data_IF_337742895785
#
_entry.id   IF_337742895785
#
_cell.length_a   1.000
_cell.length_b   1.000
_cell.length_c   1.000
_cell.angle_alpha   90.00
_cell.angle_beta   90.00
_cell.angle_gamma   90.00
#
_symmetry.space_group_name_H-M   'P 1'
#
loop_
_entity.id
_entity.type
_entity.pdbx_description
1 polymer ?
#
# COMPACT_ATOMS: atom_id res chain seq x y z
N UNK A 1 -7.35 -13.28 11.77
CA UNK A 1 -7.28 -12.26 13.23
C UNK A 1 -7.83 -10.99 12.05
N UNK A 2 -6.47 -10.13 13.18
CA UNK A 2 -6.58 -8.33 12.57
C UNK A 2 -5.41 -8.54 11.45
N UNK A 3 -5.37 -7.59 10.43
CA UNK A 3 -4.48 -7.33 9.55
C UNK A 3 -4.59 -6.01 9.18
N UNK A 4 -3.36 -4.99 9.35
CA UNK A 4 -3.57 -3.81 9.48
C UNK A 4 -2.37 -3.73 8.17
N UNK A 5 -2.98 -3.42 7.02
CA UNK A 5 -2.53 -3.23 5.63
C UNK A 5 -2.02 -1.71 5.92
N UNK A 6 -2.35 -0.21 6.83
CA UNK A 6 -1.73 0.93 6.91
C UNK A 6 -1.20 0.54 8.33
N UNK A 7 0.31 1.04 7.96
CA UNK A 7 1.01 0.82 9.12
C UNK A 7 0.95 1.85 10.46
N UNK A 8 0.02 3.12 9.94
CA UNK A 8 -0.49 4.16 10.69
C UNK A 8 -1.36 3.59 11.93
N UNK A 9 -2.16 2.25 11.74
CA UNK A 9 -2.75 1.72 12.12
C UNK A 9 -4.26 2.74 12.80
N UNK A 10 -5.01 3.08 11.79
CA UNK A 10 -5.70 3.84 12.10
C UNK A 10 -6.94 3.15 12.72
N UNK A 11 -8.07 3.91 13.42
CA UNK A 11 -8.75 3.29 14.07
C UNK A 11 -8.71 2.50 15.33
N UNK A 12 -7.18 2.78 15.90
CA UNK A 12 -6.71 1.93 16.82
C UNK A 12 -6.18 3.38 17.71
N UNK A 13 -6.41 2.93 18.89
CA UNK A 13 -5.65 4.07 20.27
C UNK A 13 -4.30 3.65 20.20
N UNK A 14 -3.56 4.94 21.12
CA UNK A 14 -2.45 5.36 21.07
C UNK A 14 -1.81 4.08 22.26
N UNK A 15 -2.54 3.85 23.03
CA UNK A 15 -1.78 2.55 23.93
C UNK A 15 -2.23 1.27 23.46
N UNK A 16 -3.09 0.94 22.32
CA UNK A 16 -3.04 -0.28 21.61
C UNK A 16 -2.19 0.08 20.41
N UNK A 17 -1.47 0.89 19.67
CA UNK A 17 -1.14 1.13 18.91
C UNK A 17 0.48 1.23 19.36
N UNK A 18 0.85 1.40 20.34
CA UNK A 18 2.13 1.31 21.22
C UNK A 18 2.04 -0.61 21.26
N UNK A 19 1.04 -0.87 21.87
CA UNK A 19 0.89 -2.58 22.12
C UNK A 19 1.48 -3.65 21.00
N UNK A 20 0.80 -3.04 19.51
CA UNK A 20 1.04 -3.76 18.37
C UNK A 20 2.37 -3.76 17.90
N UNK A 21 2.84 -2.60 18.12
CA UNK A 21 4.56 -2.13 17.56
C UNK A 21 5.07 -3.40 18.56
N UNK A 22 5.32 -3.08 19.83
CA UNK A 22 5.78 -3.77 20.46
C UNK A 22 5.63 -5.53 20.63
N UNK A 23 4.61 -6.63 20.39
CA UNK A 23 3.92 -7.56 19.96
C UNK A 23 4.57 -7.85 18.79
N UNK A 24 4.77 -7.34 17.87
CA UNK A 24 5.35 -6.69 16.18
C UNK A 24 7.30 -7.41 16.82
N UNK A 25 7.89 -6.54 17.70
CA UNK A 25 8.57 -6.68 18.03
C UNK A 25 9.23 -7.87 18.50
N UNK A 26 8.65 -8.22 19.55
CA UNK A 26 8.86 -9.33 20.55
C UNK A 26 9.05 -10.37 19.46
N UNK A 27 7.83 -10.70 18.38
CA UNK A 27 7.71 -11.80 17.62
C UNK A 27 8.65 -11.60 16.53
N UNK A 28 9.72 -10.56 15.97
CA UNK A 28 10.67 -10.78 15.36
C UNK A 28 12.00 -10.81 16.45
N UNK A 29 11.86 -10.79 17.48
CA UNK A 29 13.13 -10.85 18.60
C UNK A 29 12.88 -12.68 18.38
N UNK A 30 11.12 -13.51 19.18
CA UNK A 30 11.33 -14.33 18.81
C UNK A 30 11.70 -15.88 17.58
N UNK A 31 12.03 -14.87 16.44
CA UNK A 31 11.99 -15.58 14.95
C UNK A 31 13.50 -15.83 14.70
N UNK A 32 13.75 -14.47 15.36
CA UNK A 32 15.69 -14.10 15.35
C UNK A 32 16.56 -15.15 16.33
N UNK A 33 15.67 -15.68 17.28
CA UNK A 33 16.14 -16.55 18.27
C UNK A 33 15.71 -18.04 17.82
N UNK A 34 15.25 -18.49 16.96
CA UNK A 34 15.20 -19.78 16.49
C UNK A 34 16.72 -20.56 16.37
N UNK A 35 16.84 -21.77 17.05
CA UNK A 35 17.77 -22.79 16.59
C UNK A 35 17.52 -23.08 15.55
N UNK A 36 18.10 -23.41 14.33
CA UNK A 36 18.04 -23.65 12.87
C UNK A 36 18.15 -25.14 12.84
N UNK A 37 19.08 -25.65 13.90
CA UNK A 37 19.16 -27.09 14.24
C UNK A 37 18.39 -27.50 14.51
N UNK A 38 17.10 -27.26 15.66
CA UNK A 38 16.96 -27.92 16.27
C UNK A 38 15.36 -28.13 15.35
N UNK A 39 14.91 -27.11 14.61
CA UNK A 39 14.35 -27.10 13.03
C UNK A 39 14.07 -27.46 12.40
N UNK A 40 15.57 -28.04 11.59
CA UNK A 40 16.05 -29.05 10.81
C UNK A 40 15.86 -27.43 9.50
N UNK A 41 16.63 -26.44 9.71
CA UNK A 41 16.44 -25.37 8.66
C UNK A 41 17.92 -25.35 8.46
N UNK A 42 18.87 -26.17 8.79
CA UNK A 42 20.23 -26.27 8.63
C UNK A 42 20.54 -26.25 7.08
N UNK A 43 21.21 -25.41 6.72
CA UNK A 43 21.35 -24.85 5.23
C UNK A 43 20.22 -25.34 3.91
N UNK A 44 19.25 -24.14 4.49
CA UNK A 44 17.89 -23.68 3.63
C UNK A 44 18.39 -22.16 3.18
N UNK A 45 19.56 -21.47 3.84
CA UNK A 45 20.39 -20.57 2.97
C UNK A 45 21.52 -20.36 3.37
N UNK A 46 22.45 -19.92 3.01
CA UNK A 46 23.68 -19.48 2.31
C UNK A 46 24.52 -19.03 3.77
N UNK A 47 23.96 -19.13 4.53
CA UNK A 47 24.66 -19.01 6.07
C UNK A 47 25.33 -17.65 6.05
N UNK A 48 26.50 -17.34 6.79
CA UNK A 48 27.47 -16.44 7.21
C UNK A 48 27.91 -15.87 6.04
N UNK A 49 28.41 -14.49 6.52
CA UNK A 49 28.27 -13.13 5.39
C UNK A 49 27.77 -12.59 4.38
N UNK A 50 26.14 -12.35 5.64
CA UNK A 50 25.07 -11.85 5.09
C UNK A 50 25.29 -10.33 4.46
N UNK A 51 25.86 -9.87 4.86
CA UNK A 51 25.60 -7.76 4.66
C UNK A 51 26.67 -8.39 3.35
N UNK A 52 27.69 -8.78 3.31
CA UNK A 52 28.90 -8.72 2.58
C UNK A 52 28.61 -9.46 1.03
N UNK A 53 27.36 -10.13 1.14
CA UNK A 53 26.49 -10.45 0.16
C UNK A 53 25.72 -9.85 -0.60
N UNK A 54 25.07 -9.16 0.47
CA UNK A 54 23.53 -8.12 -0.28
C UNK A 54 24.43 -6.51 -0.57
N UNK A 55 25.61 -6.92 -0.10
CA UNK A 55 26.18 -5.23 -0.69
C UNK A 55 26.66 -5.68 -2.10
N UNK A 56 26.99 -6.52 -2.02
CA UNK A 56 27.74 -6.93 -3.57
C UNK A 56 26.79 -7.48 -3.94
N UNK A 57 25.43 -8.19 -3.94
CA UNK A 57 24.63 -7.79 -5.12
C UNK A 57 23.42 -6.85 -5.76
N UNK A 58 23.31 -6.14 -4.86
CA UNK A 58 22.78 -4.58 -4.86
C UNK A 58 23.53 -3.48 -5.36
N UNK A 59 24.89 -3.89 -5.45
CA UNK A 59 25.79 -3.12 -6.04
C UNK A 59 25.90 -3.33 -7.76
N UNK A 60 25.88 -4.83 -7.80
CA UNK A 60 25.39 -5.26 -9.16
C UNK A 60 24.31 -4.60 -9.96
N UNK A 61 23.04 -4.92 -8.65
CA UNK A 61 21.99 -4.98 -9.75
C UNK A 61 21.56 -3.91 -9.85
N UNK A 62 21.96 -2.74 -9.08
CA UNK A 62 21.72 -1.10 -9.53
C UNK A 62 22.96 -0.61 -10.62
N UNK A 63 24.38 -1.49 -10.56
CA UNK A 63 25.41 -1.22 -12.16
C UNK A 63 23.99 -1.72 -13.06
N UNK A 64 24.11 -2.84 -13.33
CA UNK A 64 23.47 -3.28 -14.33
C UNK A 64 21.84 -2.77 -15.03
N UNK A 65 21.68 -1.44 -13.87
CA UNK A 65 20.37 -0.96 -13.95
C UNK A 65 20.05 0.80 -14.58
N UNK A 66 21.62 0.91 -14.00
CA UNK A 66 21.83 2.41 -13.98
C UNK A 66 21.48 3.34 -15.44
N UNK A 67 21.32 3.90 -15.31
CA UNK A 67 20.64 5.03 -16.48
C UNK A 67 21.55 6.28 -16.52
N UNK A 68 21.75 6.77 -15.35
CA UNK A 68 22.56 8.17 -15.02
C UNK A 68 23.42 7.82 -14.30
N UNK A 69 24.68 8.42 -14.23
CA UNK A 69 25.22 8.44 -12.86
C UNK A 69 25.24 9.18 -11.68
N UNK A 70 24.69 8.72 -10.38
CA UNK A 70 24.40 8.97 -9.20
C UNK A 70 25.44 8.75 -7.99
N UNK A 71 27.12 10.20 -8.27
CA UNK A 71 27.94 9.61 -7.22
C UNK A 71 27.83 9.17 -5.39
N UNK A 72 25.88 9.17 -5.23
CA UNK A 72 25.62 8.92 -3.92
C UNK A 72 26.09 7.62 -3.50
N UNK A 73 25.35 7.03 -5.09
CA UNK A 73 24.98 5.49 -4.80
C UNK A 73 26.29 4.89 -5.28
N UNK A 74 27.35 5.15 -5.62
CA UNK A 74 28.96 4.50 -5.73
C UNK A 74 29.61 5.19 -4.48
N UNK A 75 29.72 6.34 -3.99
CA UNK A 75 30.31 6.29 -2.50
C UNK A 75 29.26 5.30 -1.26
N UNK A 76 27.92 5.52 -1.35
CA UNK A 76 27.61 4.72 -0.98
C UNK A 76 27.69 2.70 -0.48
N UNK A 77 27.75 2.55 -2.06
CA UNK A 77 28.03 0.95 -2.53
C UNK A 77 29.49 0.75 -1.62
N UNK A 78 30.61 1.73 -1.91
CA UNK A 78 31.92 1.45 -1.67
C UNK A 78 32.46 1.82 0.36
N UNK A 79 31.38 2.67 0.71
CA UNK A 79 31.63 2.89 1.98
C UNK A 79 30.98 1.24 3.08
N UNK A 80 29.96 1.53 2.26
CA UNK A 80 29.04 0.01 2.87
C UNK A 80 30.41 -1.39 2.55
N UNK A 81 30.92 -1.60 1.68
CA UNK A 81 31.38 -2.29 1.39
C UNK A 81 33.38 -2.82 2.17
N UNK A 82 33.14 -1.61 2.86
CA UNK A 82 34.40 -1.33 3.77
C UNK A 82 34.13 -1.02 5.25
N UNK A 83 32.92 -1.12 5.84
CA UNK A 83 32.30 -1.00 6.95
C UNK A 83 31.71 -2.43 7.49
N UNK A 84 31.82 -3.37 6.53
CA UNK A 84 31.27 -4.41 6.95
C UNK A 84 30.76 -4.67 8.57
N UNK A 85 29.82 -5.02 9.54
CA UNK A 85 29.75 -5.71 11.03
C UNK A 85 30.36 -6.48 11.04
N UNK A 86 31.26 -6.72 12.03
CA UNK A 86 32.29 -7.55 13.21
C UNK A 86 31.43 -8.82 12.95
N UNK A 87 30.05 -8.83 13.32
CA UNK A 87 29.43 -9.97 13.27
C UNK A 87 28.12 -10.36 11.93
N UNK A 88 28.92 -9.84 10.75
CA UNK A 88 28.36 -10.59 9.88
C UNK A 88 28.14 -12.13 9.28
N UNK A 89 28.94 -12.97 10.18
CA UNK A 89 29.08 -14.35 9.86
C UNK A 89 27.88 -14.76 11.49
N UNK A 90 26.93 -13.92 12.37
CA UNK A 90 25.90 -13.80 12.38
C UNK A 90 24.65 -14.81 11.67
N UNK A 91 23.96 -16.22 12.18
CA UNK A 91 23.15 -17.08 11.44
C UNK A 91 21.97 -16.84 11.73
N UNK A 92 20.61 -16.46 11.55
CA UNK A 92 19.28 -16.27 12.31
C UNK A 92 18.54 -16.43 10.66
N UNK A 93 17.24 -16.72 11.60
CA UNK A 93 16.26 -17.10 9.99
C UNK A 93 15.92 -15.36 10.02
N UNK A 94 15.56 -14.57 9.05
CA UNK A 94 15.46 -13.56 8.74
C UNK A 94 13.94 -13.63 7.28
N UNK A 95 12.66 -12.92 7.90
CA UNK A 95 11.98 -12.97 6.85
C UNK A 95 12.27 -12.17 5.58
N UNK A 96 13.06 -11.21 5.45
CA UNK A 96 13.47 -10.60 4.43
C UNK A 96 12.75 -9.07 4.33
N UNK A 97 11.25 -9.17 4.40
CA UNK A 97 10.18 -8.76 4.57
C UNK A 97 9.57 -8.21 5.82
N UNK A 98 9.68 -7.98 7.52
CA UNK A 98 8.86 -8.06 8.31
C UNK A 98 8.57 -6.72 8.36
N UNK A 99 7.22 -6.67 8.19
CA UNK A 99 6.21 -5.36 8.32
C UNK A 99 4.84 -5.74 8.61
N UNK A 100 3.89 -4.40 9.41
CA UNK A 100 2.92 -4.73 10.60
C UNK A 100 1.51 -5.52 10.04
N UNK A 101 1.63 -5.61 8.30
CA UNK A 101 0.12 -5.59 7.06
C UNK A 101 1.02 -7.36 6.55
N UNK A 102 2.57 -7.79 7.32
CA UNK A 102 2.85 -9.52 7.13
C UNK A 102 2.20 -10.06 8.25
N UNK A 103 1.31 -9.68 8.91
CA UNK A 103 1.28 -9.49 10.68
C UNK A 103 -0.57 -10.29 10.38
N UNK A 104 -0.37 -11.46 10.81
CA UNK A 104 -2.11 -11.82 11.35
C UNK A 104 -2.38 -11.82 13.00
N UNK A 105 -2.87 -10.32 13.57
CA UNK A 105 -2.93 -9.82 15.17
C UNK A 105 -4.37 -10.80 15.71
N UNK A 106 -4.14 -10.83 17.11
CA UNK A 106 -5.26 -11.87 17.74
C UNK A 106 -6.57 -10.64 17.60
N UNK A 107 -7.86 -10.82 16.91
CA UNK A 107 -8.90 -10.04 17.03
C UNK A 107 -9.39 -9.16 18.08
N UNK A 108 -8.89 -9.38 19.53
CA UNK A 108 -8.91 -8.33 20.45
C UNK A 108 -7.81 -8.14 21.28
N UNK A 109 -6.47 -8.44 20.86
CA UNK A 109 -5.92 -8.46 21.91
C UNK A 109 -4.21 -7.99 21.14
N UNK A 110 -3.10 -7.33 21.58
CA UNK A 110 -2.13 -7.08 20.93
C UNK A 110 -1.32 -8.22 20.89
N UNK A 111 -1.75 -9.26 20.12
CA UNK A 111 -0.82 -10.42 20.04
C UNK A 111 -0.70 -10.92 18.90
N UNK A 112 0.72 -11.19 18.01
CA UNK A 112 1.10 -11.82 16.65
C UNK A 112 0.51 -13.11 16.60
N UNK A 113 -0.76 -14.20 15.84
CA UNK A 113 -0.97 -15.39 15.95
C UNK A 113 0.01 -16.18 14.49
N UNK A 114 0.13 -14.88 13.46
CA UNK A 114 1.19 -15.50 12.39
C UNK A 114 1.84 -14.50 11.47
N UNK A 115 2.97 -15.36 10.84
CA UNK A 115 3.36 -13.80 9.98
C UNK A 115 3.47 -14.54 8.63
N UNK A 116 2.97 -13.96 7.70
CA UNK A 116 3.01 -13.90 6.50
C UNK A 116 4.08 -13.86 5.49
N UNK A 117 3.68 -13.79 4.06
CA UNK A 117 3.96 -13.11 2.72
C UNK A 117 5.71 -13.24 3.04
N UNK A 118 6.26 -13.87 2.89
CA UNK A 118 7.50 -14.67 3.46
C UNK A 118 8.98 -14.43 1.79
N UNK A 119 7.62 -13.43 1.09
CA UNK A 119 8.54 -12.94 -0.43
C UNK A 119 8.84 -11.69 -0.83
N UNK A 120 8.28 -10.41 0.08
CA UNK A 120 9.22 -9.22 -0.25
C UNK A 120 8.15 -8.02 -1.16
N UNK A 121 8.72 -6.80 -0.96
CA UNK A 121 8.75 -5.46 -0.01
C UNK A 121 7.84 -4.73 0.18
N UNK A 122 7.66 -4.13 1.31
CA UNK A 122 7.11 -2.15 0.87
C UNK A 122 7.73 -1.41 2.47
N UNK A 123 7.28 -0.53 1.88
CA UNK A 123 7.73 0.91 3.14
C UNK A 123 6.59 1.83 3.91
N UNK A 124 7.45 2.64 4.73
CA UNK A 124 5.90 3.24 5.91
C UNK A 124 6.37 5.26 5.92
N UNK A 125 5.27 5.54 6.88
CA UNK A 125 4.88 6.94 7.08
C UNK A 125 4.75 6.73 8.73
N UNK A 126 4.76 7.68 9.05
CA UNK A 126 5.02 7.70 10.73
C UNK A 126 3.94 8.95 11.56
N UNK A 127 2.70 8.71 11.91
CA UNK A 127 1.84 9.08 12.80
C UNK A 127 2.28 8.60 14.27
N UNK A 128 1.53 9.52 14.98
CA UNK A 128 1.57 9.45 16.87
C UNK A 128 1.36 8.51 17.13
N UNK A 129 1.83 8.23 18.48
CA UNK A 129 1.81 6.70 19.53
C UNK A 129 2.37 5.60 18.66
N UNK A 130 2.88 5.96 17.46
CA UNK A 130 4.46 4.73 17.43
C UNK A 130 5.61 4.84 18.35
N UNK A 131 5.83 3.93 19.01
CA UNK A 131 7.64 4.25 20.05
C UNK A 131 7.96 4.13 19.06
N UNK A 132 9.32 5.38 19.87
CA UNK A 132 10.58 5.35 18.80
C UNK A 132 11.15 4.74 18.73
N UNK A 133 12.01 4.64 17.48
CA UNK A 133 13.35 3.60 17.06
C UNK A 133 14.01 3.21 18.33
N UNK A 134 14.53 3.93 18.95
CA UNK A 134 15.06 3.34 20.10
C UNK A 134 14.66 2.91 21.21
N UNK A 135 13.10 3.30 21.26
CA UNK A 135 12.63 2.12 22.26
C UNK A 135 12.05 1.24 21.51
N UNK A 136 12.18 0.72 20.27
CA UNK A 136 11.73 -0.86 19.59
C UNK A 136 12.98 -1.60 19.73
N UNK A 137 14.06 -0.90 19.30
CA UNK A 137 15.28 -1.33 19.15
C UNK A 137 15.62 -1.67 20.79
N UNK A 138 15.62 -0.99 22.01
CA UNK A 138 15.48 -1.54 23.54
C UNK A 138 14.96 -2.76 23.36
N UNK A 139 13.48 -2.93 23.11
CA UNK A 139 13.00 -3.74 23.46
C UNK A 139 13.30 -5.28 23.04
N UNK A 140 13.49 -5.25 21.35
CA UNK A 140 14.46 -6.21 20.67
C UNK A 140 15.48 -6.56 21.31
N UNK A 141 16.57 -5.91 21.64
CA UNK A 141 17.54 -6.07 22.56
C UNK A 141 17.47 -7.21 23.91
N UNK A 142 16.27 -6.48 24.53
CA UNK A 142 16.06 -6.87 25.85
C UNK A 142 15.57 -8.73 25.33
N UNK A 143 14.63 -8.61 24.47
CA UNK A 143 13.84 -10.07 23.83
C UNK A 143 14.94 -10.69 23.74
N UNK A 144 16.83 -10.60 23.18
CA UNK A 144 17.31 -11.17 22.50
C UNK A 144 18.51 -11.38 23.03
N UNK A 145 18.32 -10.85 24.80
CA UNK A 145 19.12 -11.26 26.02
C UNK A 145 20.40 -9.85 25.56
N UNK A 146 20.58 -9.10 24.53
CA UNK A 146 21.63 -8.43 24.08
C UNK A 146 21.86 -6.63 24.63
N UNK A 147 22.67 -6.05 24.74
CA UNK A 147 22.84 -5.03 25.16
C UNK A 147 22.44 -4.28 24.68
N UNK A 148 21.59 -3.16 25.48
CA UNK A 148 20.54 -2.04 24.66
C UNK A 148 20.60 -1.01 24.13
N UNK A 149 21.98 -1.04 23.08
CA UNK A 149 22.31 -0.92 21.67
C UNK A 149 22.64 -1.84 20.98
N UNK A 150 22.29 -1.82 19.14
CA UNK A 150 22.71 -2.44 18.31
C UNK A 150 23.77 -1.60 18.04
N UNK A 151 24.98 -2.15 17.64
CA UNK A 151 25.99 -1.99 17.08
C UNK A 151 25.99 -0.87 15.99
N UNK A 152 27.19 -0.72 15.12
CA UNK A 152 26.76 -0.03 13.95
C UNK A 152 25.51 -0.15 13.63
N UNK A 153 24.72 0.90 14.49
CA UNK A 153 23.29 0.92 13.53
C UNK A 153 23.08 1.80 11.99
N UNK A 154 23.91 2.81 11.68
CA UNK A 154 24.15 3.56 10.29
C UNK A 154 24.58 2.72 9.26
N UNK A 155 25.79 1.65 9.55
CA UNK A 155 25.57 0.77 8.26
C UNK A 155 24.09 -0.57 8.02
N UNK A 156 23.30 -0.77 8.95
CA UNK A 156 22.01 -0.96 8.57
C UNK A 156 21.09 -0.53 8.64
N UNK A 157 20.67 0.50 8.56
CA UNK A 157 20.19 1.48 7.90
C UNK A 157 20.68 2.18 6.53
N UNK A 158 21.97 2.67 6.36
CA UNK A 158 22.17 2.67 4.98
C UNK A 158 22.19 1.33 4.09
N UNK A 159 22.32 0.27 4.30
CA UNK A 159 22.45 -0.81 3.83
C UNK A 159 21.19 -1.15 3.34
N UNK A 160 20.47 -0.71 4.10
CA UNK A 160 18.78 -0.26 3.75
C UNK A 160 18.33 0.48 2.78
N UNK A 161 18.83 1.93 3.06
CA UNK A 161 18.38 2.60 2.34
C UNK A 161 19.08 2.38 0.68
N UNK A 162 20.31 2.07 0.62
CA UNK A 162 21.32 1.36 -0.27
C UNK A 162 20.52 0.24 -1.16
N UNK A 163 19.93 -0.62 -0.69
CA UNK A 163 19.35 -1.77 -0.95
C UNK A 163 17.65 -1.11 -1.92
N UNK A 164 16.91 -0.08 -1.30
CA UNK A 164 16.09 0.00 -1.54
C UNK A 164 15.68 1.14 -2.81
N UNK A 165 17.01 1.83 -2.95
CA UNK A 165 17.52 2.86 -3.85
C UNK A 165 17.76 2.34 -5.25
N UNK A 166 18.59 0.96 -4.91
CA UNK A 166 18.47 -0.27 -5.99
C UNK A 166 17.66 -0.81 -6.62
N UNK A 167 16.64 -1.09 -5.58
CA UNK A 167 15.14 -1.60 -6.29
C UNK A 167 14.19 -0.61 -6.71
N UNK A 168 14.40 0.68 -6.82
CA UNK A 168 13.64 1.70 -6.95
C UNK A 168 14.49 2.07 -8.55
N UNK A 169 15.91 1.84 -8.81
CA UNK A 169 16.28 1.91 -10.18
C UNK A 169 16.21 0.45 -11.07
N UNK A 170 15.80 -0.84 -10.24
CA UNK A 170 15.39 -1.52 -11.26
C UNK A 170 13.50 -1.49 -11.15
N UNK A 171 13.38 -0.80 -11.18
CA UNK A 171 11.97 -0.71 -11.15
C UNK A 171 11.87 0.41 -12.73
N UNK A 172 12.42 1.46 -12.23
CA UNK A 172 12.61 2.44 -13.01
C UNK A 172 13.26 2.16 -14.93
N UNK A 173 14.61 1.06 -14.80
CA UNK A 173 15.11 0.57 -15.64
C UNK A 173 14.00 -0.48 -16.98
N UNK A 174 13.06 -0.88 -15.79
CA UNK A 174 12.29 -1.79 -16.40
C UNK A 174 10.68 -1.03 -17.18
N UNK A 175 10.03 0.51 -16.32
CA UNK A 175 9.72 1.39 -17.01
C UNK A 175 10.19 2.03 -18.48
N UNK A 176 11.23 2.28 -18.15
CA UNK A 176 12.45 2.84 -19.20
C UNK A 176 12.33 1.67 -20.51
N UNK A 177 12.48 0.52 -20.59
CA UNK A 177 12.40 -0.88 -21.36
C UNK A 177 10.88 -1.05 -21.70
N UNK A 178 9.66 -0.21 -21.38
CA UNK A 178 8.57 -0.55 -21.49
C UNK A 178 7.93 -2.00 -21.21
N UNK A 179 8.39 -2.41 -19.89
CA UNK A 179 8.30 -3.70 -19.13
C UNK A 179 7.94 -3.61 -17.51
N UNK A 180 7.30 -2.43 -17.14
CA UNK A 180 7.18 -2.42 -16.08
C UNK A 180 5.78 -3.03 -15.81
N UNK A 181 5.22 -3.54 -14.83
CA UNK A 181 3.67 -4.10 -14.63
C UNK A 181 3.17 -2.79 -13.31
N UNK A 182 3.60 -1.56 -13.33
CA UNK A 182 3.39 -0.65 -12.68
C UNK A 182 2.88 0.77 -13.17
N UNK A 183 2.27 1.10 -12.98
CA UNK A 183 1.44 2.31 -13.98
C UNK A 183 2.67 3.68 -13.34
N UNK A 184 2.94 3.61 -11.79
CA UNK A 184 3.99 4.75 -11.52
C UNK A 184 5.46 4.11 -11.89
N UNK A 185 5.37 3.45 -12.73
CA UNK A 185 6.60 2.50 -12.71
C UNK A 185 7.97 3.99 -12.74
N UNK A 186 7.49 5.14 -13.72
CA UNK A 186 8.28 6.38 -13.87
C UNK A 186 8.80 6.61 -13.12
N UNK A 187 8.02 7.20 -11.48
CA UNK A 187 8.25 8.06 -10.72
C UNK A 187 9.22 7.70 -9.45
N UNK A 188 9.72 6.01 -9.35
CA UNK A 188 10.58 5.56 -8.96
C UNK A 188 12.04 5.84 -9.00
N UNK A 189 11.95 6.32 -10.47
CA UNK A 189 13.44 7.49 -11.24
C UNK A 189 13.81 8.47 -10.23
N UNK A 190 12.84 8.82 -9.68
CA UNK A 190 13.07 10.54 -8.98
C UNK A 190 13.20 10.04 -7.70
N UNK A 191 13.08 9.04 -6.89
CA UNK A 191 13.45 8.64 -5.72
C UNK A 191 14.95 7.64 -5.55
N UNK A 192 15.41 7.35 -6.39
CA UNK A 192 16.71 6.57 -6.51
C UNK A 192 18.07 7.30 -5.82
N UNK A 193 18.14 8.45 -6.20
CA UNK A 193 18.91 10.37 -5.80
C UNK A 193 18.90 10.33 -4.67
N UNK A 194 17.49 10.82 -3.85
CA UNK A 194 17.47 11.31 -2.69
C UNK A 194 17.38 9.95 -1.42
N UNK A 195 17.12 8.49 -1.96
CA UNK A 195 17.80 7.52 -1.07
C UNK A 195 19.22 6.76 -0.88
N UNK A 196 19.62 7.35 -2.17
CA UNK A 196 20.91 6.88 -2.11
C UNK A 196 21.78 7.94 -1.26
N UNK A 197 21.53 9.58 -1.10
CA UNK A 197 21.94 10.50 -0.63
C UNK A 197 21.99 10.37 1.24
N UNK A 198 20.59 10.38 1.05
CA UNK A 198 20.31 10.09 2.59
C UNK A 198 21.10 8.61 3.02
N UNK A 199 21.18 7.83 2.87
CA UNK A 199 21.77 6.46 2.82
C UNK A 199 23.10 6.83 3.31
N UNK A 200 24.07 7.56 2.47
CA UNK A 200 25.39 8.37 2.81
C UNK A 200 25.41 9.50 3.55
N UNK A 201 24.58 9.91 3.92
CA UNK A 201 24.62 11.06 5.31
C UNK A 201 24.23 10.16 6.34
N UNK A 202 23.27 9.18 6.21
CA UNK A 202 23.47 8.17 7.62
C UNK A 202 24.76 7.44 8.23
N UNK A 203 25.51 7.07 6.83
CA UNK A 203 26.67 6.22 6.83
C UNK A 203 27.58 7.29 7.45
N UNK A 204 27.97 8.66 7.40
CA UNK A 204 28.72 9.67 7.50
C UNK A 204 28.61 10.16 8.98
N UNK A 205 27.39 9.96 9.54
CA UNK A 205 26.74 10.42 10.60
C UNK A 205 27.42 10.02 12.09
N UNK A 206 28.00 10.65 12.91
CA UNK A 206 28.66 10.37 13.90
C UNK A 206 26.84 9.94 14.76
N UNK A 207 25.58 10.29 14.63
CA UNK A 207 24.78 10.24 15.22
C UNK A 207 23.41 9.68 14.67
N UNK A 208 22.56 8.91 14.82
CA UNK A 208 21.24 8.88 14.42
C UNK A 208 20.20 10.15 14.43
N UNK A 209 20.58 10.68 14.13
CA UNK A 209 19.67 11.99 14.45
C UNK A 209 18.79 12.05 12.90
N UNK A 210 17.76 11.61 12.83
CA UNK A 210 16.49 11.87 11.58
C UNK A 210 16.67 13.09 10.96
N UNK A 211 16.56 13.61 9.88
CA UNK A 211 16.44 15.23 9.69
C UNK A 211 14.45 15.10 10.08
N UNK A 212 14.37 15.69 11.29
CA UNK A 212 13.12 16.07 11.49
C UNK A 212 12.56 16.93 9.95
N UNK A 213 11.75 16.96 9.20
CA UNK A 213 11.00 17.43 8.58
C UNK A 213 10.06 16.47 8.54
N UNK A 214 8.46 17.11 8.77
CA UNK A 214 7.44 17.14 8.71
C UNK A 214 6.54 17.22 7.80
N UNK A 215 7.47 17.38 6.39
CA UNK A 215 6.83 17.97 5.10
C UNK A 215 6.71 17.16 3.91
N UNK A 216 6.97 15.89 4.48
CA UNK A 216 7.12 14.77 3.06
C UNK A 216 5.82 14.30 2.53
N UNK A 217 4.83 14.13 3.80
CA UNK A 217 3.39 13.92 3.05
C UNK A 217 2.27 14.51 4.10
N UNK A 218 2.16 15.67 3.68
CA UNK A 218 0.93 16.47 4.41
C UNK A 218 0.21 16.60 3.03
N UNK A 219 -0.81 16.21 3.60
CA UNK A 219 -2.27 16.45 2.51
C UNK A 219 -2.37 17.96 2.42
N UNK A 220 -3.06 18.79 0.70
CA UNK A 220 -2.69 20.16 0.72
C UNK A 220 -4.03 20.51 1.74
N UNK A 221 -3.93 21.88 1.58
CA UNK A 221 -4.61 22.72 1.67
C UNK A 221 -6.24 22.19 1.53
N UNK A 222 -6.31 22.16 0.41
CA UNK A 222 -7.71 21.56 -0.40
C UNK A 222 -8.24 20.33 -0.08
N UNK A 223 -7.14 19.46 0.21
CA UNK A 223 -7.59 17.66 0.46
C UNK A 223 -8.18 18.32 1.97
N UNK A 224 -7.54 19.06 2.74
CA UNK A 224 -7.96 19.11 3.99
C UNK A 224 -9.21 19.52 4.24
N UNK A 225 -9.40 20.73 3.74
CA UNK A 225 -11.10 21.63 3.49
C UNK A 225 -11.77 20.78 2.93
N UNK A 226 -12.14 19.63 1.93
CA UNK A 226 -12.08 18.73 1.39
C UNK A 226 -13.03 17.62 2.32
N UNK A 227 -11.83 16.97 3.41
CA UNK A 227 -12.36 15.94 4.39
C UNK A 227 -12.99 16.83 5.73
N UNK A 228 -12.64 17.40 5.48
CA UNK A 228 -13.79 18.30 6.71
C UNK A 228 -15.13 18.50 6.23
N UNK A 229 -15.55 18.90 4.77
CA UNK A 229 -16.64 18.74 4.60
C UNK A 229 -17.21 17.72 4.28
N UNK A 230 -16.48 16.71 3.93
CA UNK A 230 -17.08 14.89 4.10
C UNK A 230 -17.03 14.70 5.47
N UNK A 231 -16.09 15.38 6.13
CA UNK A 231 -17.42 14.29 7.43
C UNK A 231 -17.81 14.98 8.15
N UNK A 232 -18.36 16.43 8.04
CA UNK A 232 -19.08 16.94 8.47
C UNK A 232 -20.58 17.07 7.61
N UNK A 233 -20.48 16.58 6.23
CA UNK A 233 -21.63 16.17 5.66
C UNK A 233 -22.17 14.68 6.18
N UNK A 234 -21.03 13.71 6.34
CA UNK A 234 -21.11 12.37 7.15
C UNK A 234 -22.06 12.52 8.26
N UNK A 235 -21.83 13.32 9.23
CA UNK A 235 -21.81 13.47 10.41
C UNK A 235 -23.78 14.10 10.55
N UNK A 236 -23.87 14.99 8.98
CA UNK A 236 -25.45 15.81 9.63
C UNK A 236 -26.04 14.92 8.34
N UNK A 237 -25.84 14.41 7.62
CA UNK A 237 -26.38 13.72 6.47
C UNK A 237 -26.45 12.09 6.29
N UNK A 238 -25.26 11.85 6.06
CA UNK A 238 -25.21 10.03 5.87
C UNK A 238 -25.46 9.64 7.10
N UNK A 239 -24.63 9.23 8.28
CA UNK A 239 -25.12 8.53 9.32
C UNK A 239 -26.61 8.56 10.09
N UNK A 240 -27.26 9.37 10.10
CA UNK A 240 -28.22 9.60 10.35
C UNK A 240 -29.34 8.48 9.55
N UNK A 241 -29.28 8.87 8.32
CA UNK A 241 -29.97 8.04 7.33
C UNK A 241 -29.66 6.30 7.40
N UNK A 242 -28.63 6.16 8.37
CA UNK A 242 -27.71 4.90 8.22
C UNK A 242 -29.77 3.69 8.63
N UNK A 243 -30.13 4.00 9.94
CA UNK A 243 -31.33 3.39 9.79
C UNK A 243 -31.97 2.86 9.00
N UNK A 244 -33.00 4.60 8.16
CA UNK A 244 -33.74 4.44 7.22
C UNK A 244 -33.10 3.14 6.26
N UNK A 245 -32.18 3.75 5.54
CA UNK A 245 -31.27 2.47 4.29
C UNK A 245 -31.21 1.00 4.98
N UNK A 246 -31.12 0.74 6.49
CA UNK A 246 -30.87 -0.90 6.63
C UNK A 246 -32.28 -0.51 6.73
N UNK A 247 -33.66 -0.44 6.91
CA UNK A 247 -34.63 -1.11 7.09
C UNK A 247 -35.34 -1.27 5.53
N UNK A 248 -35.00 0.09 4.58
CA UNK A 248 -35.03 -0.40 3.49
C UNK A 248 -34.56 -2.00 2.82
N UNK A 249 -33.32 -2.24 2.45
CA UNK A 249 -33.02 -3.55 2.24
C UNK A 249 -33.04 -4.40 3.12
N UNK A 250 -33.49 -4.17 4.54
CA UNK A 250 -34.18 -5.60 4.89
C UNK A 250 -35.47 -5.98 4.78
N UNK A 251 -36.27 -4.41 4.48
CA UNK A 251 -37.69 -5.06 3.75
C UNK A 251 -37.16 -5.66 2.60
N UNK A 252 -36.64 -5.40 1.35
CA UNK A 252 -36.61 -5.80 0.00
C UNK A 252 -35.69 -6.74 -0.25
N UNK A 253 -35.55 -7.43 1.16
CA UNK A 253 -34.14 -8.64 0.72
C UNK A 253 -34.53 -9.79 -0.46
N UNK A 254 -35.36 -10.11 -0.21
CA UNK A 254 -36.21 -11.42 -1.14
C UNK A 254 -37.21 -10.52 -2.23
N UNK A 255 -37.06 -9.46 -2.65
CA UNK A 255 -37.86 -8.93 -3.54
C UNK A 255 -36.92 -8.46 -5.07
N UNK A 256 -37.57 -8.44 -5.84
CA UNK A 256 -36.07 -7.54 -7.23
C UNK A 256 -35.93 -6.36 -6.76
N UNK A 257 -36.53 -5.69 -6.04
CA UNK A 257 -36.59 -4.14 -5.40
C UNK A 257 -35.12 -4.28 -4.84
N UNK A 258 -34.30 -5.18 -4.17
CA UNK A 258 -33.52 -4.88 -3.35
C UNK A 258 -31.99 -4.29 -4.21
N UNK A 259 -32.25 -4.36 -5.46
CA UNK A 259 -31.35 -3.59 -6.67
C UNK A 259 -31.79 -2.32 -6.95
N UNK A 260 -32.65 -1.98 -6.24
CA UNK A 260 -32.83 -0.32 -6.15
C UNK A 260 -32.13 0.77 -5.33
N UNK A 261 -31.37 1.32 -5.98
CA UNK A 261 -31.09 2.50 -4.36
C UNK A 261 -32.25 3.43 -3.82
N UNK A 262 -32.46 3.20 -2.41
CA UNK A 262 -33.14 3.98 -1.89
C UNK A 262 -33.39 5.37 -2.05
N UNK A 263 -34.34 5.77 -1.97
CA UNK A 263 -34.58 6.92 -2.22
C UNK A 263 -33.79 8.31 -1.51
N UNK A 264 -33.59 7.72 0.03
CA UNK A 264 -32.66 8.79 0.46
C UNK A 264 -31.46 9.04 -0.25
N UNK A 265 -30.74 7.71 -0.33
CA UNK A 265 -29.42 7.53 -0.90
C UNK A 265 -29.64 8.73 -2.55
N UNK A 266 -30.72 8.63 -2.98
CA UNK A 266 -30.69 9.42 -4.10
C UNK A 266 -31.07 11.50 -4.04
N UNK A 267 -31.39 11.09 -2.80
CA UNK A 267 -31.54 13.20 -2.13
C UNK A 267 -30.36 12.99 -1.75
N UNK A 268 -29.67 12.24 -1.14
CA UNK A 268 -28.08 12.15 -0.42
C UNK A 268 -27.22 12.82 -1.40
N UNK A 269 -27.34 11.85 -2.81
CA UNK A 269 -26.39 12.24 -3.93
C UNK A 269 -26.45 13.61 -4.70
N UNK A 270 -27.86 14.24 -4.77
CA UNK A 270 -27.96 15.39 -5.14
C UNK A 270 -27.56 16.71 -3.96
N UNK A 271 -27.76 16.11 -2.80
CA UNK A 271 -27.43 17.22 -1.26
C UNK A 271 -25.79 17.01 -1.60
N UNK A 272 -25.44 16.44 -1.84
CA UNK A 272 -23.70 16.01 -2.06
C UNK A 272 -22.67 16.36 -3.35
N UNK A 273 -23.77 16.02 -4.39
CA UNK A 273 -23.49 17.62 -5.89
C UNK A 273 -23.16 18.71 -5.64
N UNK A 274 -24.63 19.03 -4.59
CA UNK A 274 -24.89 20.55 -4.85
C UNK A 274 -23.58 21.03 -3.72
N UNK A 275 -23.44 20.56 -3.07
CA UNK A 275 -22.20 20.37 -2.10
C UNK A 275 -20.58 20.49 -2.90
N UNK A 276 -20.78 20.22 -4.34
CA UNK A 276 -19.08 20.11 -4.40
C UNK A 276 -18.62 18.62 -3.86
N UNK A 277 -19.14 17.94 -3.69
CA UNK A 277 -18.71 16.84 -2.93
C UNK A 277 -18.93 15.15 -3.99
N UNK A 278 -18.12 15.37 -5.11
CA UNK A 278 -18.68 14.54 -6.33
C UNK A 278 -17.04 14.13 -7.19
N UNK A 279 -17.35 13.00 -7.52
CA UNK A 279 -16.21 12.03 -8.03
C UNK A 279 -14.76 12.38 -7.72
N UNK A 280 -14.82 12.46 -6.35
CA UNK A 280 -13.75 13.24 -5.37
C UNK A 280 -12.71 12.04 -5.56
N UNK A 281 -12.86 11.00 -5.92
CA UNK A 281 -11.85 9.98 -6.36
C UNK A 281 -10.88 9.94 -7.10
N UNK A 282 -10.93 10.57 -8.83
CA UNK A 282 -10.88 11.19 -9.89
C UNK A 282 -10.05 12.79 -9.97
N UNK A 283 -8.71 12.68 -10.00
CA UNK A 283 -7.63 13.76 -9.99
C UNK A 283 -8.13 15.21 -10.96
N UNK A 284 -8.67 14.85 -12.39
CA UNK A 284 -8.53 15.36 -12.91
C UNK A 284 -10.36 16.09 -12.75
N UNK A 285 -11.12 15.40 -12.58
CA UNK A 285 -12.61 15.93 -11.68
C UNK A 285 -12.11 16.88 -10.75
N UNK A 286 -11.89 16.39 -9.71
CA UNK A 286 -11.95 16.77 -7.84
C UNK A 286 -10.48 17.59 -7.67
N UNK A 287 -9.34 18.03 -8.83
CA UNK A 287 -7.84 17.84 -8.40
C UNK A 287 -7.83 17.68 -6.89
N UNK A 288 -7.45 16.94 -6.48
CA UNK A 288 -7.13 16.14 -5.41
C UNK A 288 -5.92 15.30 -5.97
N UNK A 289 -4.74 14.75 -5.03
CA UNK A 289 -3.81 13.91 -4.79
C UNK A 289 -4.18 12.60 -4.55
N UNK A 290 -3.75 11.63 -4.64
CA UNK A 290 -3.92 10.46 -4.35
C UNK A 290 -3.92 10.46 -2.55
N UNK A 291 -3.02 11.33 -2.06
CA UNK A 291 -3.13 11.34 -0.64
C UNK A 291 -3.85 12.14 0.13
N UNK A 292 -4.68 13.03 -0.88
CA UNK A 292 -5.97 13.98 0.05
C UNK A 292 -6.90 12.92 -0.49
N UNK A 293 -6.90 11.87 -1.63
CA UNK A 293 -8.52 11.10 -1.99
C UNK A 293 -8.37 10.19 -0.34
N UNK A 294 -7.24 9.46 -0.24
CA UNK A 294 -7.11 8.45 0.79
C UNK A 294 -7.70 8.87 2.11
N UNK A 295 -7.22 9.92 2.69
CA UNK A 295 -8.03 10.45 4.06
C UNK A 295 -9.77 10.32 3.87
N UNK A 296 -9.96 10.92 2.94
CA UNK A 296 -11.74 11.21 2.56
C UNK A 296 -12.09 9.49 2.29
N UNK A 297 -11.59 8.61 1.61
CA UNK A 297 -12.20 7.62 1.65
C UNK A 297 -11.89 6.08 2.65
N UNK A 298 -11.07 6.73 3.42
CA UNK A 298 -11.03 6.21 5.22
C UNK A 298 -12.25 6.40 5.81
N UNK A 299 -12.15 7.93 5.61
CA UNK A 299 -13.93 8.88 5.88
C UNK A 299 -15.29 7.98 5.61
N UNK A 300 -15.06 7.53 4.25
CA UNK A 300 -16.42 7.04 3.32
C UNK A 300 -16.39 5.75 3.79
N UNK A 301 -15.26 4.78 4.28
CA UNK A 301 -15.47 3.65 4.43
C UNK A 301 -16.09 3.25 5.85
N UNK A 302 -16.45 4.26 7.02
CA UNK A 302 -17.64 4.02 8.48
C UNK A 302 -18.78 3.86 8.01
N UNK A 303 -19.29 4.28 6.31
CA UNK A 303 -20.36 3.36 6.17
C UNK A 303 -20.57 3.03 4.46
N UNK A 304 -20.92 1.76 4.71
CA UNK A 304 -21.29 0.97 3.40
C UNK A 304 -21.73 1.51 2.41
N UNK A 305 -22.29 2.58 2.07
CA UNK A 305 -22.95 3.40 1.08
C UNK A 305 -22.47 4.77 1.19
N UNK A 306 -21.76 5.32 1.96
CA UNK A 306 -21.26 6.44 1.72
C UNK A 306 -20.11 6.64 0.45
N UNK A 307 -19.70 6.18 -0.06
CA UNK A 307 -19.24 5.78 -1.44
C UNK A 307 -20.20 6.15 -2.03
N UNK A 308 -21.77 5.50 -2.40
CA UNK A 308 -22.11 5.93 -3.67
C UNK A 308 -22.92 6.94 -3.53
N UNK A 309 -22.92 8.01 -2.22
CA UNK A 309 -23.31 9.30 -2.31
C UNK A 309 -22.14 10.08 -2.72
N UNK A 310 -20.69 9.68 -2.69
CA UNK A 310 -19.81 11.05 -3.74
C UNK A 310 -19.65 10.17 -4.61
N UNK A 311 -20.20 9.02 -5.45
CA UNK A 311 -19.79 8.87 -6.76
C UNK A 311 -18.63 8.20 -6.74
N UNK A 312 -17.93 7.67 -5.75
CA UNK A 312 -16.81 7.26 -5.23
C UNK A 312 -16.28 5.32 -5.02
N UNK A 313 -17.88 4.92 -5.59
CA UNK A 313 -17.83 3.63 -5.11
C UNK A 313 -17.22 2.41 -6.02
N UNK A 314 -16.84 1.50 -5.72
CA UNK A 314 -16.57 0.03 -6.88
C UNK A 314 -17.88 -0.43 -7.31
N UNK A 315 -18.05 -1.09 -8.61
CA UNK A 315 -16.78 -0.71 -9.39
C UNK A 315 -16.83 0.56 -10.30
N UNK A 316 -17.55 1.47 -10.20
CA UNK A 316 -17.29 2.16 -11.20
C UNK A 316 -16.64 3.23 -11.34
N UNK A 317 -15.92 3.66 -9.90
CA UNK A 317 -14.63 4.41 -10.04
C UNK A 317 -13.23 4.19 -10.97
N UNK A 318 -12.84 2.81 -11.11
CA UNK A 318 -12.02 1.66 -11.54
C UNK A 318 -12.42 1.89 -13.26
N UNK A 319 -13.65 1.68 -13.64
CA UNK A 319 -14.03 1.74 -14.71
C UNK A 319 -14.33 3.02 -15.81
N UNK A 320 -14.67 4.36 -14.65
CA UNK A 320 -14.82 5.35 -15.03
C UNK A 320 -13.00 5.63 -15.31
N UNK A 321 -12.24 5.39 -14.51
CA UNK A 321 -10.51 5.49 -14.82
C UNK A 321 -9.77 5.05 -16.01
N UNK A 322 -10.40 3.41 -16.40
CA UNK A 322 -10.30 3.18 -17.51
C UNK A 322 -10.63 3.86 -18.59
N UNK A 323 -11.91 4.23 -18.32
CA UNK A 323 -12.65 5.70 -19.85
C UNK A 323 -12.00 6.58 -19.78
N UNK A 324 -11.61 6.58 -18.66
CA UNK A 324 -11.01 8.57 -18.81
C UNK A 324 -9.24 8.72 -19.45
N UNK A 325 -8.45 6.77 -19.05
CA UNK A 325 -7.46 7.25 -19.64
C UNK A 325 -7.08 6.93 -21.00
N UNK A 326 -8.12 5.78 -21.53
CA UNK A 326 -8.20 4.50 -22.92
C UNK A 326 -8.99 5.15 -23.49
N UNK A 327 -10.34 5.64 -23.34
CA UNK A 327 -11.31 5.55 -23.91
C UNK A 327 -11.63 6.65 -25.31
N UNK A 328 -11.71 6.48 -26.19
CA UNK A 328 -11.77 7.54 -27.44
C UNK A 328 -13.22 8.75 -26.56
N UNK A 329 -12.69 9.62 -27.47
CA UNK A 329 -13.66 10.80 -27.34
C UNK A 329 -15.08 10.83 -27.65
N UNK A 330 -15.43 9.45 -28.49
CA UNK A 330 -16.71 9.10 -28.91
C UNK A 330 -17.52 8.37 -27.13
N UNK A 331 -16.19 7.29 -26.40
CA UNK A 331 -16.67 6.67 -25.73
C UNK A 331 -16.90 7.01 -24.51
N UNK A 332 -16.07 8.38 -23.82
CA UNK A 332 -15.94 8.98 -22.99
C UNK A 332 -17.51 9.72 -23.06
N UNK A 333 -17.39 10.37 -24.07
CA UNK A 333 -18.76 10.89 -24.37
C UNK A 333 -20.07 10.23 -23.79
N UNK A 334 -20.33 8.59 -24.58
CA UNK A 334 -21.42 8.17 -24.49
C UNK A 334 -21.47 6.86 -23.19
N UNK A 335 -20.51 7.28 -22.33
CA UNK A 335 -20.11 6.12 -21.33
C UNK A 335 -19.69 7.02 -19.74
N UNK A 336 -18.02 7.51 -19.82
CA UNK A 336 -17.77 8.51 -18.49
C UNK A 336 -18.68 9.60 -18.45
N UNK A 337 -19.16 10.25 -19.38
CA UNK A 337 -19.95 11.46 -19.46
C UNK A 337 -21.15 10.73 -18.06
N UNK A 338 -22.20 10.13 -18.72
CA UNK A 338 -23.31 9.61 -17.33
C UNK A 338 -22.43 9.00 -16.28
N UNK A 339 -21.86 7.78 -16.33
CA UNK A 339 -20.95 7.31 -14.92
C UNK A 339 -20.21 8.98 -14.13
N UNK A 340 -19.92 9.90 -14.64
CA UNK A 340 -19.38 10.70 -13.90
C UNK A 340 -20.88 11.62 -13.44
N UNK A 341 -21.92 11.79 -14.23
CA UNK A 341 -22.96 12.26 -13.84
C UNK A 341 -23.50 11.60 -12.78
N UNK A 342 -23.39 10.36 -12.74
CA UNK A 342 -24.05 9.46 -11.70
C UNK A 342 -25.00 8.89 -12.29
N UNK A 343 -25.62 8.58 -13.79
CA UNK A 343 -26.66 8.85 -14.46
C UNK A 343 -26.90 6.89 -14.33
N UNK A 344 -26.20 6.29 -14.77
CA UNK A 344 -25.58 5.28 -15.15
C UNK A 344 -24.56 4.61 -14.14
N UNK A 345 -24.96 3.18 -14.21
CA UNK A 345 -24.23 2.22 -13.53
C UNK A 345 -23.21 1.41 -14.82
N UNK A 346 -21.79 0.62 -14.07
CA UNK A 346 -21.20 -0.36 -14.55
C UNK A 346 -21.14 -1.13 -14.08
N UNK A 347 -20.66 -2.52 -14.36
CA UNK A 347 -19.73 -3.66 -13.89
C UNK A 347 -18.47 -4.03 -14.40
N UNK A 348 -17.69 -4.85 -13.76
CA UNK A 348 -16.27 -5.00 -14.74
C UNK A 348 -16.26 -6.64 -14.40
N UNK A 349 -16.37 -6.96 -15.68
CA UNK A 349 -16.67 -9.20 -15.84
C UNK A 349 -15.46 -9.33 -16.62
N UNK A 350 -14.17 -9.65 -15.33
CA UNK A 350 -13.15 -10.41 -15.76
C UNK A 350 -13.02 -11.65 -15.11
N UNK A 351 -13.96 -11.89 -13.92
CA UNK A 351 -13.53 -13.20 -13.34
C UNK A 351 -14.09 -14.27 -14.55
N UNK A 352 -13.99 -15.69 -14.65
CA UNK A 352 -14.94 -16.66 -14.65
C UNK A 352 -14.89 -17.75 -14.54
N UNK A 353 -16.17 -18.48 -14.40
CA UNK A 353 -16.13 -19.24 -13.28
C UNK A 353 -15.51 -20.80 -13.78
N UNK A 354 -15.14 -21.07 -14.75
CA UNK A 354 -14.69 -22.67 -15.34
C UNK A 354 -13.10 -23.05 -15.19
N UNK A 355 -12.47 -21.89 -14.85
CA UNK A 355 -11.05 -21.70 -15.13
C UNK A 355 -10.54 -20.52 -13.50
N UNK A 356 -9.29 -20.98 -13.30
CA UNK A 356 -8.59 -20.32 -12.06
C UNK A 356 -7.86 -18.90 -12.68
N UNK A 357 -9.17 -18.09 -12.45
CA UNK A 357 -9.16 -16.55 -12.70
C UNK A 357 -8.08 -16.10 -12.27
N UNK A 358 -7.31 -15.94 -11.06
CA UNK A 358 -6.28 -15.34 -9.88
C UNK A 358 -5.07 -15.32 -10.97
N UNK A 359 -5.01 -16.41 -11.87
CA UNK A 359 -3.92 -16.02 -13.41
C UNK A 359 -4.63 -15.76 -14.67
N UNK A 360 -4.59 -14.20 -15.18
CA UNK A 360 -5.71 -13.57 -16.23
C UNK A 360 -5.08 -14.48 -17.30
N UNK A 361 -4.06 -15.23 -17.40
CA UNK A 361 -3.94 -15.91 -18.77
C UNK A 361 -4.78 -16.79 -18.90
N UNK A 362 -5.57 -17.83 -18.05
CA UNK A 362 -6.09 -18.40 -17.96
C UNK A 362 -7.52 -18.57 -18.61
N UNK A 363 -7.58 -17.02 -18.73
CA UNK A 363 -9.17 -16.64 -19.34
C UNK A 363 -9.39 -17.11 -20.95
N UNK A 364 -10.92 -18.11 -20.97
CA UNK A 364 -11.07 -18.62 -22.30
C UNK A 364 -12.34 -17.59 -22.83
N UNK A 365 -12.95 -16.71 -22.35
CA UNK A 365 -13.77 -15.88 -22.98
C UNK A 365 -13.39 -15.19 -24.04
N UNK A 366 -13.72 -15.59 -24.95
CA UNK A 366 -12.84 -15.31 -26.48
C UNK A 366 -13.51 -13.68 -27.09
N UNK A 367 -12.89 -13.40 -27.92
CA UNK A 367 -13.00 -11.71 -28.54
C UNK A 367 -12.42 -12.09 -30.23
N UNK A 368 -13.39 -12.14 -30.97
CA UNK A 368 -13.40 -12.31 -32.29
C UNK A 368 -14.16 -11.01 -33.32
N UNK A 369 -12.77 -10.47 -34.01
CA UNK A 369 -13.28 -9.51 -35.00
C UNK A 369 -14.40 -10.43 -35.95
N UNK A 370 -15.37 -9.77 -36.25
CA UNK A 370 -15.51 -10.17 -37.66
C UNK A 370 -16.31 -8.76 -38.47
N UNK A 371 -15.40 -8.48 -39.53
CA UNK A 371 -15.58 -7.21 -40.51
C UNK A 371 -15.34 -5.80 -39.27
N UNK A 372 -16.75 -5.42 -39.34
CA UNK A 372 -16.64 -4.25 -38.57
C UNK A 372 -17.17 -4.15 -37.09
N UNK A 373 -17.24 -5.59 -36.56
CA UNK A 373 -17.87 -5.92 -35.35
C UNK A 373 -17.19 -6.59 -34.46
N UNK A 374 -17.37 -7.04 -33.21
CA UNK A 374 -16.29 -7.81 -32.43
C UNK A 374 -17.94 -8.89 -31.72
N UNK A 375 -17.27 -10.27 -32.20
CA UNK A 375 -17.71 -11.38 -31.61
C UNK A 375 -17.78 -12.09 -30.09
N UNK A 376 -17.85 -11.53 -29.02
CA UNK A 376 -17.33 -11.95 -28.08
C UNK A 376 -18.68 -13.50 -26.74
N UNK A 377 -17.97 -14.18 -26.54
CA UNK A 377 -18.26 -16.02 -26.30
C UNK A 377 -17.61 -16.21 -25.21
N UNK A 378 -18.62 -16.37 -23.95
CA UNK A 378 -17.97 -16.80 -22.69
C UNK A 378 -18.54 -16.84 -21.55
N UNK A 379 -18.81 -17.48 -20.74
CA UNK A 379 -19.32 -16.91 -19.10
C UNK A 379 -18.13 -15.92 -17.98
N UNK A 380 -18.86 -15.20 -17.43
CA UNK A 380 -18.41 -14.25 -16.46
C UNK A 380 -18.88 -14.33 -15.16
N UNK A 381 -18.68 -14.15 -14.23
CA UNK A 381 -19.26 -14.23 -12.46
C UNK A 381 -18.76 -13.24 -11.65
N UNK A 382 -19.00 -13.50 -10.65
CA UNK A 382 -18.58 -12.21 -9.41
C UNK A 382 -18.62 -10.39 -10.47
N UNK A 383 -18.87 -10.43 -11.03
CA UNK A 383 -19.53 -8.67 -11.80
C UNK A 383 -20.54 -8.44 -10.73
N UNK A 384 -20.09 -7.25 -9.81
CA UNK A 384 -20.44 -6.84 -8.76
C UNK A 384 -21.21 -5.41 -9.21
#
# INVERSE_FOLDING_TARGET
GRIFRDLGLPGVSVAERTALYVAAVETLAMLHSLDLGTLGLLGYGKGAGYCKRQVSTWTKQYKATANKQIPAMDKLSDWLSHNLPENDDDVSLVHGDFRIDNLIFHPTKARVLAVLDWELHAFIFFPTGIPSANDLISVYCNCRGMPSSLPQKNFFVSMALFKMAAIAQGIYARHLLGNASSINAAEFGGCVEPLAELGLQISLSPSLSPPISDTLFMQSPKGHAVLQQVKEFMRKHILPAQKEVKEYFARHKETPERWITPPVIEELKAKARSAGLWNLFLPAESGLSQLDYAHIAEETGHCFYAPEIFNCQAPDTGNMEVLHLFGTEEQKRNWLEPLLKGDIRSCFCMTEPDVASSDATNMECTLHRDNDHFIVNGKKWWSS
#
